data_IF_545812872869
#
_entry.id   IF_545812872869
#
_cell.length_a   1.000
_cell.length_b   1.000
_cell.length_c   1.000
_cell.angle_alpha   90.00
_cell.angle_beta   90.00
_cell.angle_gamma   90.00
#
_symmetry.space_group_name_H-M   'P 1'
#
loop_
_entity.id
_entity.type
_entity.pdbx_description
1 polymer ?
#
# COMPACT_ATOMS: atom_id res chain seq x y z
N UNK A 1 -5.64 5.09 6.54
CA UNK A 1 -5.55 3.82 5.62
C UNK A 1 -7.28 3.17 5.44
N UNK A 2 -8.07 3.41 6.30
CA UNK A 2 -9.24 3.05 5.62
C UNK A 2 -9.94 3.91 4.05
N UNK A 3 -9.83 5.05 4.55
CA UNK A 3 -10.02 5.89 3.07
C UNK A 3 -8.83 5.30 2.09
N UNK A 4 -7.45 5.09 1.77
CA UNK A 4 -7.38 4.69 0.67
C UNK A 4 -7.49 3.39 0.66
N UNK A 5 -7.70 2.72 1.19
CA UNK A 5 -8.90 1.37 0.81
C UNK A 5 -9.97 1.57 0.10
N UNK A 6 -10.36 2.02 0.46
CA UNK A 6 -11.98 2.32 0.02
C UNK A 6 -11.66 3.27 -1.76
N UNK A 7 -10.98 3.97 -1.21
CA UNK A 7 -10.92 4.64 -2.73
C UNK A 7 -10.20 3.88 -3.85
N UNK A 8 -9.28 2.88 -3.40
CA UNK A 8 -8.49 1.92 -4.79
C UNK A 8 -9.61 0.89 -4.58
N UNK A 9 -10.84 1.09 -3.88
CA UNK A 9 -11.43 -0.37 -4.56
C UNK A 9 -10.77 -1.78 -3.72
N UNK A 10 -9.65 -1.51 -2.60
CA UNK A 10 -9.29 -3.10 -2.18
C UNK A 10 -9.88 -3.07 -0.50
N UNK A 11 -9.81 -4.13 -0.04
CA UNK A 11 -9.96 -4.54 1.08
C UNK A 11 -9.82 -3.86 1.53
N UNK A 12 -9.99 -3.33 3.01
CA UNK A 12 -9.79 -2.26 4.24
C UNK A 12 -8.98 -3.25 5.53
N UNK A 13 -9.28 -4.56 5.31
CA UNK A 13 -8.77 -5.51 5.98
C UNK A 13 -7.32 -6.06 5.76
N UNK A 14 -7.30 -5.79 4.44
CA UNK A 14 -6.32 -6.55 3.62
C UNK A 14 -5.11 -5.44 3.50
N UNK A 15 -5.30 -3.89 3.37
CA UNK A 15 -4.31 -2.81 3.46
C UNK A 15 -3.92 -3.25 5.07
N UNK A 16 -4.80 -3.18 6.02
CA UNK A 16 -4.15 -3.33 7.28
C UNK A 16 -3.40 -4.44 7.27
N UNK A 17 -3.77 -5.68 7.49
CA UNK A 17 -2.50 -6.58 7.23
C UNK A 17 -1.08 -6.63 6.77
N UNK A 18 -1.77 -5.88 4.82
CA UNK A 18 -0.12 -5.75 4.50
C UNK A 18 0.60 -4.75 5.55
N UNK A 19 -0.10 -3.57 5.71
CA UNK A 19 0.81 -2.62 6.67
C UNK A 19 1.27 -2.69 7.70
N UNK A 20 0.54 -4.11 8.90
CA UNK A 20 1.18 -4.92 9.52
C UNK A 20 2.64 -5.79 9.51
N UNK A 21 2.17 -6.57 8.29
CA UNK A 21 3.62 -7.27 7.99
C UNK A 21 4.60 -6.45 7.40
N UNK A 22 4.68 -5.08 6.71
CA UNK A 22 5.55 -4.43 6.35
C UNK A 22 6.06 -3.56 7.28
N UNK A 23 5.86 -2.88 8.30
CA UNK A 23 6.45 -2.24 9.63
C UNK A 23 5.78 -2.07 10.49
N UNK A 24 4.96 -3.14 10.88
CA UNK A 24 4.32 -3.19 12.33
C UNK A 24 3.35 -1.79 12.57
N UNK A 25 2.63 -1.39 11.55
CA UNK A 25 1.80 0.02 11.19
C UNK A 25 2.68 0.78 11.89
N UNK A 26 4.19 0.91 11.64
CA UNK A 26 4.71 2.41 11.91
C UNK A 26 5.24 2.53 10.43
N UNK A 27 5.04 4.32 10.64
CA UNK A 27 5.43 5.29 9.69
C UNK A 27 6.65 5.33 9.55
N UNK A 28 7.27 5.87 10.72
CA UNK A 28 8.96 6.01 10.28
C UNK A 28 9.99 5.02 9.92
N UNK A 29 9.50 3.58 9.56
CA UNK A 29 9.97 3.06 9.70
C UNK A 29 10.66 2.99 7.73
N UNK A 30 11.68 2.64 7.76
CA UNK A 30 12.75 3.16 6.59
C UNK A 30 13.51 1.90 6.13
N UNK A 31 13.73 0.18 5.40
CA UNK A 31 14.66 -0.28 5.00
C UNK A 31 15.56 -0.22 4.32
N UNK A 32 16.80 -0.29 4.07
CA UNK A 32 17.62 -0.46 2.85
C UNK A 32 18.50 -1.67 2.24
N UNK A 33 17.45 -1.79 0.93
CA UNK A 33 18.01 -3.09 0.37
C UNK A 33 19.06 -3.79 -0.13
N UNK A 34 19.43 -4.68 -0.59
CA UNK A 34 20.97 -5.31 -0.81
C UNK A 34 21.38 -4.83 -1.79
N UNK A 35 20.21 -4.48 -2.95
CA UNK A 35 20.08 -3.74 -4.38
C UNK A 35 20.63 -2.23 -4.02
N UNK A 36 20.83 -1.27 -3.37
CA UNK A 36 20.63 -0.05 -2.99
C UNK A 36 19.19 0.72 -2.90
N UNK A 37 18.49 0.02 -3.51
CA UNK A 37 16.97 0.63 -3.28
C UNK A 37 16.11 0.80 -1.59
N UNK A 38 15.62 1.15 -1.03
CA UNK A 38 14.90 1.59 0.17
C UNK A 38 13.37 1.41 0.09
N UNK A 39 12.76 0.68 1.20
CA UNK A 39 11.40 0.79 1.81
C UNK A 39 11.17 1.80 2.19
N UNK A 40 10.03 2.35 2.25
CA UNK A 40 9.90 3.37 3.00
C UNK A 40 8.53 3.82 3.80
N UNK A 41 8.15 4.06 5.11
CA UNK A 41 7.22 4.15 5.65
C UNK A 41 6.27 3.20 6.22
N UNK A 42 4.64 3.11 6.17
CA UNK A 42 3.64 2.26 6.80
C UNK A 42 3.75 1.32 5.91
N UNK A 43 3.91 1.37 4.70
CA UNK A 43 3.70 0.37 3.85
C UNK A 43 4.73 -0.22 2.68
N UNK A 44 5.77 0.09 3.52
CA UNK A 44 7.20 -0.05 2.50
C UNK A 44 6.92 -0.06 1.12
N UNK A 45 7.23 1.60 0.93
CA UNK A 45 6.97 1.65 -0.52
C UNK A 45 8.50 1.68 -1.02
N UNK A 46 8.81 0.52 -1.66
CA UNK A 46 10.25 0.60 -2.69
C UNK A 46 10.81 1.80 -3.43
N UNK A 47 11.68 2.61 -3.20
CA UNK A 47 12.12 3.75 -3.42
C UNK A 47 12.20 3.74 -5.29
N UNK A 48 12.13 2.31 -5.92
CA UNK A 48 12.02 2.53 -7.65
C UNK A 48 10.68 3.09 -7.78
N UNK A 49 9.67 3.02 -6.91
CA UNK A 49 8.41 3.83 -7.32
C UNK A 49 8.61 5.20 -7.33
N UNK A 50 9.35 5.75 -6.72
CA UNK A 50 9.43 6.87 -6.96
C UNK A 50 10.33 7.92 -8.66
N UNK A 51 10.44 7.16 -8.99
CA UNK A 51 10.52 7.84 -10.98
C UNK A 51 8.80 7.61 -11.53
N UNK A 52 8.00 6.58 -11.17
CA UNK A 52 6.49 7.25 -11.01
C UNK A 52 5.68 8.04 -10.53
N UNK A 53 5.66 7.89 -9.41
CA UNK A 53 5.44 8.79 -8.69
C UNK A 53 5.40 10.20 -8.85
N UNK A 54 6.92 10.61 -8.67
CA UNK A 54 7.04 11.64 -9.07
C UNK A 54 6.10 12.60 -11.03
N UNK A 55 5.58 11.64 -11.18
CA UNK A 55 4.80 12.23 -12.29
C UNK A 55 3.30 12.83 -11.82
N UNK A 56 3.11 12.47 -10.50
CA UNK A 56 1.94 12.55 -9.47
C UNK A 56 2.38 13.81 -8.61
N UNK A 57 3.66 14.22 -8.94
CA UNK A 57 4.64 14.92 -7.19
C UNK A 57 4.67 14.49 -6.18
N UNK A 58 4.82 13.03 -6.34
CA UNK A 58 4.80 12.51 -5.14
C UNK A 58 6.67 12.39 -4.83
N UNK A 59 7.45 12.74 -3.55
CA UNK A 59 8.21 12.69 -3.82
C UNK A 59 8.78 11.61 -2.78
N UNK A 60 9.79 11.66 -2.53
CA UNK A 60 10.63 10.69 -1.00
C UNK A 60 10.01 11.15 0.36
N UNK A 61 10.18 12.21 0.18
CA UNK A 61 9.61 12.88 1.59
C UNK A 61 7.92 12.57 1.80
N UNK A 62 7.49 13.12 0.93
CA UNK A 62 5.58 12.72 1.15
C UNK A 62 5.59 10.99 1.76
N UNK A 63 6.38 10.06 0.96
CA UNK A 63 6.02 9.18 1.39
C UNK A 63 6.30 8.89 3.28
N UNK A 64 7.07 9.78 3.87
CA UNK A 64 7.21 9.16 5.30
C UNK A 64 5.62 9.59 5.67
N UNK A 65 4.56 10.46 5.33
CA UNK A 65 3.81 10.71 5.72
C UNK A 65 2.79 9.50 5.49
N UNK A 66 2.38 9.36 6.73
CA UNK A 66 1.21 7.96 7.08
C UNK A 66 0.14 7.95 5.94
N UNK A 67 -0.33 9.42 5.31
CA UNK A 67 -1.51 9.15 4.54
C UNK A 67 -1.09 8.98 2.97
N UNK A 68 0.14 9.63 2.73
CA UNK A 68 0.45 9.37 1.69
C UNK A 68 0.93 8.07 1.30
N UNK A 69 1.62 7.64 2.00
CA UNK A 69 1.79 6.38 2.22
C UNK A 69 1.33 5.14 2.11
N UNK A 70 0.04 5.41 3.00
CA UNK A 70 -1.49 3.93 2.34
C UNK A 70 -1.76 4.78 1.52
N UNK A 71 -2.12 5.78 0.84
CA UNK A 71 -2.17 5.87 -0.65
C UNK A 71 -1.99 5.12 -1.47
N UNK A 72 -0.49 5.27 -1.57
CA UNK A 72 0.67 4.62 -2.62
C UNK A 72 0.29 3.20 -2.33
N UNK A 73 0.15 2.47 -1.20
CA UNK A 73 0.23 1.35 -0.59
C UNK A 73 -0.91 0.94 -1.30
N UNK A 74 -2.50 1.15 -0.87
CA UNK A 74 -3.41 0.79 -1.43
C UNK A 74 -3.37 0.46 -3.04
N UNK A 75 -2.91 1.85 -3.97
CA UNK A 75 -2.64 1.94 -5.32
C UNK A 75 -1.75 0.75 -5.80
N UNK A 76 -0.56 0.29 -5.31
CA UNK A 76 -0.11 -0.66 -5.92
C UNK A 76 -0.57 -1.95 -5.43
N UNK A 77 -1.38 -1.91 -4.16
CA UNK A 77 -1.71 -3.04 -4.46
C UNK A 77 -3.37 -3.25 -5.08
N UNK A 78 -4.04 -2.49 -5.78
CA UNK A 78 -5.07 -2.19 -6.88
C UNK A 78 -4.48 -2.90 -7.88
N UNK A 79 -3.71 -2.16 -8.28
CA UNK A 79 -2.50 -2.47 -9.47
C UNK A 79 -2.43 -3.77 -9.89
N UNK A 80 -2.17 -4.98 -8.86
CA UNK A 80 -1.59 -5.80 -8.58
C UNK A 80 -2.83 -7.10 -8.69
N UNK A 81 -3.75 -6.69 -8.35
CA UNK A 81 -5.18 -7.04 -8.15
C UNK A 81 -6.09 -7.31 -9.19
N UNK A 82 -6.09 -5.47 -10.36
CA UNK A 82 -6.19 -5.95 -11.43
C UNK A 82 -5.67 -6.40 -12.26
N UNK A 83 -3.87 -6.55 -12.63
CA UNK A 83 -3.43 -7.30 -13.42
C UNK A 83 -3.46 -8.36 -13.52
N UNK A 84 -3.13 -9.48 -12.19
CA UNK A 84 -3.42 -10.61 -11.82
C UNK A 84 -4.24 -11.59 -11.63
N UNK A 85 -5.46 -10.11 -11.24
CA UNK A 85 -6.78 -11.50 -10.87
C UNK A 85 -6.83 -11.07 -9.31
N UNK A 86 -8.32 -11.28 -8.85
CA UNK A 86 -8.59 -11.20 -7.27
C UNK A 86 -8.29 -12.81 -6.48
N UNK A 87 -6.67 -12.82 -6.39
CA UNK A 87 -6.06 -13.53 -5.59
C UNK A 87 -5.28 -13.51 -4.95
N UNK A 88 -4.26 -14.73 -4.59
CA UNK A 88 -3.46 -15.03 -3.54
C UNK A 88 -1.85 -14.32 -4.11
N UNK A 89 -2.05 -14.74 -5.47
CA UNK A 89 -0.71 -14.72 -6.17
C UNK A 89 -0.46 -13.15 -6.39
N UNK A 90 -1.41 -12.18 -6.75
CA UNK A 90 -1.68 -10.51 -6.86
C UNK A 90 -1.55 -9.67 -5.08
N UNK A 91 -1.59 -9.89 -4.21
CA UNK A 91 -1.22 -9.92 -2.68
C UNK A 91 0.15 -9.97 -2.90
N UNK A 92 0.98 -11.49 -2.96
CA UNK A 92 1.85 -11.81 -2.81
C UNK A 92 2.66 -10.69 -3.69
N UNK A 93 2.36 -9.90 -5.15
CA UNK A 93 3.06 -9.23 -6.02
C UNK A 93 3.48 -8.05 -5.51
N UNK A 94 3.06 -7.58 -4.39
CA UNK A 94 3.00 -6.70 -3.54
C UNK A 94 4.44 -6.72 -3.36
N UNK A 95 5.05 -7.79 -2.73
CA UNK A 95 6.23 -7.58 -2.14
C UNK A 95 7.47 -8.29 -2.84
N UNK A 96 6.95 -9.60 -4.09
CA UNK A 96 7.87 -10.37 -4.49
C UNK A 96 7.52 -10.48 -6.03
N UNK A 97 8.68 -10.52 -6.83
CA UNK A 97 8.87 -10.57 -8.03
C UNK A 97 8.34 -12.08 -8.51
N UNK A 98 9.02 -13.56 -8.17
CA UNK A 98 8.98 -14.53 -8.20
C UNK A 98 7.85 -15.63 -7.63
N UNK A 99 7.11 -16.57 -7.97
CA UNK A 99 5.61 -16.88 -7.68
C UNK A 99 5.96 -17.65 -6.74
N UNK A 100 7.06 -18.12 -5.92
CA UNK A 100 7.81 -18.91 -4.79
C UNK A 100 7.68 -17.60 -3.75
N UNK A 101 8.12 -16.81 -3.55
CA UNK A 101 8.33 -15.64 -3.10
C UNK A 101 6.79 -14.83 -2.65
N UNK A 102 6.38 -14.74 -3.60
CA UNK A 102 4.67 -14.34 -3.99
C UNK A 102 3.75 -15.09 -2.95
N UNK A 103 4.42 -16.43 -3.09
CA UNK A 103 2.85 -17.06 -2.39
C UNK A 103 3.84 -17.32 -0.80
N UNK A 104 4.84 -17.43 -0.36
CA UNK A 104 5.40 -17.15 1.11
C UNK A 104 5.15 -15.56 1.46
N UNK A 105 4.90 -14.38 1.20
CA UNK A 105 4.71 -12.96 1.65
C UNK A 105 3.27 -12.99 1.59
N UNK A 106 2.26 -13.49 0.48
CA UNK A 106 0.79 -13.62 0.84
C UNK A 106 0.11 -14.44 2.00
N UNK A 107 1.09 -15.62 2.45
CA UNK A 107 1.09 -16.77 3.72
C UNK A 107 0.68 -15.77 4.78
N UNK A 108 1.76 -15.03 5.11
CA UNK A 108 2.16 -13.75 6.27
C UNK A 108 0.78 -12.92 6.10
N UNK A 109 0.53 -12.24 5.52
CA UNK A 109 -0.88 -11.54 5.29
C UNK A 109 -1.90 -12.07 5.59
N UNK A 110 -1.87 -13.75 4.92
CA UNK A 110 -3.17 -13.93 5.42
C UNK A 110 -3.29 -14.69 6.46
N UNK A 111 -2.20 -14.53 7.37
CA UNK A 111 -1.80 -14.98 9.07
C UNK A 111 -2.67 -14.07 9.71
N UNK A 112 -2.01 -12.83 8.97
CA UNK A 112 -2.12 -11.12 9.63
C UNK A 112 -3.71 -11.31 9.67
N UNK A 113 -3.86 -11.49 8.84
CA UNK A 113 -5.68 -10.73 8.29
C UNK A 113 -7.01 -11.76 9.17
N UNK A 114 -6.10 -13.12 9.27
CA UNK A 114 -7.06 -13.77 10.53
C UNK A 114 -6.78 -14.07 11.90
N UNK A 115 -5.52 -13.42 12.40
CA UNK A 115 -5.70 -13.23 13.16
C UNK A 115 -5.91 -11.48 14.25
N UNK A 116 -6.60 -10.92 12.55
CA UNK A 116 -6.96 -9.24 13.29
C UNK A 116 -8.53 -9.68 13.78
N UNK A 117 -8.88 -8.94 14.26
CA UNK A 117 -10.55 -9.13 14.68
C UNK A 117 -11.34 -8.46 13.63
N UNK A 118 -12.50 -8.91 13.42
CA UNK A 118 -13.19 -7.91 12.43
C UNK A 118 -13.55 -6.35 12.83
N UNK A 119 -13.89 -5.61 11.83
CA UNK A 119 -13.47 -3.90 11.61
C UNK A 119 -14.75 -4.14 12.99
N UNK A 120 -15.72 -4.09 13.11
CA UNK A 120 -17.06 -3.84 13.96
C UNK A 120 -16.20 -4.10 15.27
N UNK A 121 -15.47 -4.64 15.85
CA UNK A 121 -15.13 -4.78 17.10
C UNK A 121 -13.91 -3.75 17.44
N UNK A 122 -13.40 -3.11 16.67
CA UNK A 122 -12.71 -2.28 16.92
C UNK A 122 -12.97 -0.67 16.93
N UNK A 123 -13.09 0.10 18.43
CA UNK A 123 -13.03 1.21 18.33
C UNK A 123 -12.71 2.73 17.83
N UNK A 124 -13.84 3.36 17.46
CA UNK A 124 -13.95 3.98 16.05
C UNK A 124 -12.52 4.89 16.20
N UNK A 125 -11.33 5.39 15.34
CA UNK A 125 -9.95 5.57 15.49
C UNK A 125 -10.79 7.31 15.88
N UNK A 126 -10.10 8.27 16.15
CA UNK A 126 -10.40 9.89 16.23
C UNK A 126 -9.96 10.21 14.88
N UNK A 127 -11.25 10.87 14.19
CA UNK A 127 -11.41 11.57 13.31
C UNK A 127 -10.25 12.55 13.35
N UNK A 128 -9.25 12.34 12.30
CA UNK A 128 -8.43 13.57 12.12
C UNK A 128 -8.85 14.37 10.91
N UNK A 129 -9.28 15.39 11.39
CA UNK A 129 -8.96 16.57 9.89
C UNK A 129 -7.88 17.05 9.81
N UNK A 130 -7.72 15.97 9.03
CA UNK A 130 -6.65 16.12 7.77
C UNK A 130 -7.09 17.12 6.51
N UNK A 131 -6.59 18.33 6.29
CA UNK A 131 -6.50 18.74 5.28
C UNK A 131 -6.57 18.98 3.46
N UNK A 132 -7.51 19.17 2.76
CA UNK A 132 -7.74 18.67 1.60
C UNK A 132 -6.59 18.34 0.65
N UNK A 133 -5.94 19.45 0.79
CA UNK A 133 -5.14 19.75 -0.92
C UNK A 133 -3.93 18.79 -1.12
N UNK A 134 -3.12 17.80 -0.15
CA UNK A 134 -2.34 16.80 -0.89
C UNK A 134 -3.08 15.90 -1.52
N UNK A 135 -4.29 15.89 -0.98
CA UNK A 135 -5.25 14.38 -1.33
C UNK A 135 -5.69 14.51 -2.90
N UNK A 136 -5.98 15.93 -2.93
CA UNK A 136 -6.90 16.13 -4.26
C UNK A 136 -5.90 16.21 -5.71
N UNK A 137 -4.34 16.18 -5.24
CA UNK A 137 -3.27 15.59 -6.24
C UNK A 137 -3.60 14.08 -6.43
N UNK A 138 -3.83 13.27 -5.96
CA UNK A 138 -3.88 11.39 -5.93
C UNK A 138 -5.43 11.35 -6.62
N UNK A 139 -5.84 12.23 -6.22
CA UNK A 139 -7.38 11.67 -6.51
C UNK A 139 -7.89 11.87 -8.34
N UNK A 140 -6.15 12.38 -8.68
CA UNK A 140 -6.89 12.26 -9.94
C UNK A 140 -7.41 10.65 -10.59
N UNK A 141 -8.25 9.92 -10.54
CA UNK A 141 -8.18 8.25 -11.41
C UNK A 141 -6.85 8.43 -12.41
N UNK A 142 -5.67 7.32 -12.24
CA UNK A 142 -4.67 6.88 -13.29
C UNK A 142 -5.89 6.04 -14.04
N UNK A 143 -6.30 6.83 -15.30
CA UNK A 143 -6.93 6.10 -16.54
C UNK A 143 -5.55 5.88 -17.44
N UNK A 144 -5.61 4.68 -17.04
CA UNK A 144 -4.44 4.02 -18.58
C UNK A 144 -4.87 4.11 -19.62
N UNK A 145 -4.42 5.20 -20.60
CA UNK A 145 -4.34 5.51 -21.86
C UNK A 145 -3.40 4.13 -22.38
N UNK A 146 -3.80 3.08 -22.67
CA UNK A 146 -2.73 2.31 -23.54
C UNK A 146 -2.18 2.90 -24.36
N UNK A 147 -1.03 2.58 -24.97
CA UNK A 147 -0.40 3.23 -25.90
C UNK A 147 -0.43 1.82 -26.67
N UNK A 148 -0.69 2.09 -27.99
CA UNK A 148 -0.86 1.09 -29.18
C UNK A 148 0.14 1.33 -29.57
#
# INVERSE_FOLDING_TARGET
MDDAARFHHVSVRLVHAIATVESGQHANVVHLNTDGSTDIGLMQINSRWLTTLSRFGISRSDLHDRCTNAYVGAWILSQNLHRLGLNWDAVGAYNAGTRGKRMAYARRVYRTLNMTPPLSSMPAAPRTTQQPGLIAKLLRPLTWEGNQ
#
